data_IF_680118095684
#
_entry.id   IF_680118095684
#
_cell.length_a   1.000
_cell.length_b   1.000
_cell.length_c   1.000
_cell.angle_alpha   90.00
_cell.angle_beta   90.00
_cell.angle_gamma   90.00
#
_symmetry.space_group_name_H-M   'P 1'
#
loop_
_entity.id
_entity.type
_entity.pdbx_description
1 polymer ?
#
# COMPACT_ATOMS: atom_id res chain seq x y z
N UNK A 1 43.87 59.58 -11.86
CA UNK A 1 43.85 58.56 -12.81
C UNK A 1 44.18 57.15 -12.57
N UNK A 2 45.28 57.67 -11.70
CA UNK A 2 45.88 56.24 -11.41
C UNK A 2 45.55 54.97 -10.24
N UNK A 3 44.92 55.61 -9.50
CA UNK A 3 43.88 55.05 -8.36
C UNK A 3 42.72 53.98 -9.23
N UNK A 4 42.50 54.22 -10.28
CA UNK A 4 41.41 53.51 -10.90
C UNK A 4 42.21 52.13 -11.81
N UNK A 5 43.14 52.15 -12.24
CA UNK A 5 43.52 51.12 -13.15
C UNK A 5 44.56 50.93 -12.44
N UNK A 6 44.86 50.47 -11.22
CA UNK A 6 45.61 50.01 -9.83
C UNK A 6 44.54 48.68 -9.09
N UNK A 7 43.31 49.24 -9.20
CA UNK A 7 42.10 48.22 -8.76
C UNK A 7 41.58 47.45 -9.46
N UNK A 8 41.84 47.76 -11.07
CA UNK A 8 41.35 46.82 -11.94
C UNK A 8 40.95 45.20 -11.79
N UNK A 9 42.47 44.68 -11.90
CA UNK A 9 42.79 43.28 -11.28
C UNK A 9 42.14 42.62 -9.86
N UNK A 10 41.97 43.77 -9.10
CA UNK A 10 41.40 43.39 -7.80
C UNK A 10 39.74 42.73 -7.75
N UNK A 11 38.96 44.10 -8.39
CA UNK A 11 37.82 43.92 -9.03
C UNK A 11 37.44 43.21 -9.80
N UNK A 12 37.82 42.75 -10.98
CA UNK A 12 38.01 41.75 -11.80
C UNK A 12 38.40 40.14 -11.00
N UNK A 13 38.96 40.12 -9.81
CA UNK A 13 39.41 39.07 -9.14
C UNK A 13 38.15 38.38 -8.41
N UNK A 14 37.43 40.07 -7.98
CA UNK A 14 36.26 39.69 -6.70
C UNK A 14 34.91 39.10 -7.59
N UNK A 15 35.12 40.08 -8.88
CA UNK A 15 33.71 39.53 -10.16
C UNK A 15 33.59 37.64 -10.09
N UNK A 16 34.57 37.41 -10.23
CA UNK A 16 35.12 35.84 -10.92
C UNK A 16 34.93 35.36 -9.76
N UNK A 17 34.96 35.15 -8.41
CA UNK A 17 35.28 34.66 -7.06
C UNK A 17 33.28 34.75 -7.17
N UNK A 18 32.92 35.93 -7.03
CA UNK A 18 31.33 35.82 -7.07
C UNK A 18 30.45 35.53 -8.14
N UNK A 19 30.76 35.20 -9.04
CA UNK A 19 30.26 34.35 -10.39
C UNK A 19 30.40 32.31 -10.41
N UNK A 20 31.46 32.57 -9.44
CA UNK A 20 31.93 30.88 -9.30
C UNK A 20 30.70 30.25 -8.13
N UNK A 21 30.90 31.77 -7.08
CA UNK A 21 30.05 31.19 -6.14
C UNK A 21 28.83 30.97 -6.36
N UNK A 22 28.11 31.82 -7.32
CA UNK A 22 26.71 32.45 -7.59
C UNK A 22 26.58 30.90 -8.53
N UNK A 23 27.43 30.28 -9.43
CA UNK A 23 27.67 29.28 -9.93
C UNK A 23 27.25 27.91 -9.36
N UNK A 24 27.54 28.03 -8.37
CA UNK A 24 27.97 26.70 -7.46
C UNK A 24 26.69 26.68 -6.59
N UNK A 25 26.09 27.93 -6.23
CA UNK A 25 24.62 28.13 -5.41
C UNK A 25 23.49 27.87 -6.19
N UNK A 26 23.62 28.14 -7.80
CA UNK A 26 22.82 27.77 -8.36
C UNK A 26 22.41 26.70 -8.84
N UNK A 27 23.67 25.79 -8.98
CA UNK A 27 23.87 24.14 -9.12
C UNK A 27 23.39 23.51 -7.97
N UNK A 28 23.64 24.09 -7.01
CA UNK A 28 23.42 23.38 -5.64
C UNK A 28 21.51 23.27 -5.63
N UNK A 29 21.05 24.48 -5.28
CA UNK A 29 19.77 24.92 -5.78
C UNK A 29 18.59 24.24 -6.67
N UNK A 30 19.52 24.16 -7.82
CA UNK A 30 18.98 23.31 -9.35
C UNK A 30 18.87 21.85 -8.71
N UNK A 31 20.08 21.02 -8.17
CA UNK A 31 19.95 19.79 -8.06
C UNK A 31 19.54 19.77 -6.41
N UNK A 32 19.00 20.39 -5.38
CA UNK A 32 17.78 20.78 -4.62
C UNK A 32 16.69 20.53 -5.15
N UNK A 33 16.27 21.59 -5.77
CA UNK A 33 14.74 21.15 -6.39
C UNK A 33 14.86 20.04 -7.39
N UNK A 34 15.35 19.75 -8.10
CA UNK A 34 14.93 18.29 -8.81
C UNK A 34 14.67 17.18 -8.38
N UNK A 35 15.91 16.88 -7.14
CA UNK A 35 15.11 15.64 -5.69
C UNK A 35 13.84 16.11 -5.19
N UNK A 36 13.63 16.89 -5.07
CA UNK A 36 12.16 17.29 -4.24
C UNK A 36 11.16 17.31 -5.48
N UNK A 37 11.14 17.51 -6.59
CA UNK A 37 10.45 17.24 -7.49
C UNK A 37 10.30 15.91 -7.60
N UNK A 38 11.46 15.57 -7.78
CA UNK A 38 11.25 13.42 -8.00
C UNK A 38 10.84 12.84 -6.61
N UNK A 39 11.08 13.11 -5.97
CA UNK A 39 10.68 12.55 -4.44
C UNK A 39 8.98 13.27 -4.74
N UNK A 40 8.10 14.05 -4.91
CA UNK A 40 6.90 14.26 -4.68
C UNK A 40 6.48 13.39 -6.02
N UNK A 41 7.52 13.38 -6.79
CA UNK A 41 6.63 12.17 -8.22
C UNK A 41 6.30 10.61 -7.44
N UNK A 42 7.69 10.00 -6.57
CA UNK A 42 7.51 8.69 -5.85
C UNK A 42 6.33 8.77 -5.40
N UNK A 43 6.02 10.34 -3.99
CA UNK A 43 5.07 10.18 -3.25
C UNK A 43 3.79 10.05 -3.59
N UNK A 44 3.38 10.51 -5.14
CA UNK A 44 2.27 10.11 -5.93
C UNK A 44 2.30 8.88 -6.05
N UNK A 45 2.93 8.53 -6.55
CA UNK A 45 3.35 6.84 -7.18
C UNK A 45 2.91 5.90 -6.06
N UNK A 46 3.37 6.19 -4.36
CA UNK A 46 3.53 5.34 -3.88
C UNK A 46 1.70 5.54 -3.42
N UNK A 47 1.16 6.90 -3.36
CA UNK A 47 -0.30 6.80 -2.82
C UNK A 47 -0.98 5.89 -3.84
N UNK A 48 -0.73 6.27 -5.03
CA UNK A 48 -1.84 5.52 -6.28
C UNK A 48 -1.50 3.75 -5.79
N UNK A 49 -0.32 3.55 -6.21
CA UNK A 49 0.14 2.36 -5.94
C UNK A 49 -0.59 1.36 -4.28
N UNK A 50 -0.73 2.26 -3.35
CA UNK A 50 -1.45 1.80 -1.95
C UNK A 50 -3.10 2.00 -2.16
N UNK A 51 -3.77 2.70 -2.98
CA UNK A 51 -5.18 2.67 -3.29
C UNK A 51 -5.28 1.38 -4.44
N UNK A 52 -4.36 1.06 -5.10
CA UNK A 52 -4.63 0.16 -5.84
C UNK A 52 -3.99 -1.37 -5.12
N UNK A 53 -3.41 -1.49 -4.23
CA UNK A 53 -3.45 -2.47 -3.35
C UNK A 53 -4.97 -2.85 -2.41
N UNK A 54 -5.18 -1.82 -1.78
CA UNK A 54 -6.30 -1.65 -1.15
C UNK A 54 -7.56 -2.16 -1.55
N UNK A 55 -7.74 -1.48 -3.18
CA UNK A 55 -9.31 -2.05 -4.01
C UNK A 55 -8.85 -3.65 -4.63
N UNK A 56 -7.69 -4.09 -4.86
CA UNK A 56 -7.43 -5.28 -4.75
C UNK A 56 -7.64 -6.09 -3.90
N UNK A 57 -7.09 -5.98 -2.59
CA UNK A 57 -7.59 -6.19 -1.50
C UNK A 57 -9.00 -6.90 -0.68
N UNK A 58 -9.45 -5.37 -0.90
CA UNK A 58 -11.46 -5.44 -1.58
C UNK A 58 -11.63 -6.40 -2.22
N UNK A 59 -11.13 -6.15 -3.75
CA UNK A 59 -11.84 -7.54 -4.64
C UNK A 59 -11.67 -9.04 -4.14
N UNK A 60 -10.14 -9.23 -3.48
CA UNK A 60 -10.26 -10.33 -3.03
C UNK A 60 -11.40 -10.60 -2.06
N UNK A 61 -11.87 -10.02 -0.76
CA UNK A 61 -12.45 -10.37 -0.13
C UNK A 61 -14.12 -10.73 -0.72
N UNK A 62 -14.24 -9.36 -1.67
CA UNK A 62 -15.61 -9.46 -1.77
C UNK A 62 -16.20 -11.03 -2.62
N UNK A 63 -14.90 -11.41 -3.84
CA UNK A 63 -14.95 -12.29 -4.76
C UNK A 63 -14.87 -13.68 -3.92
N UNK A 64 -14.42 -13.85 -2.64
CA UNK A 64 -14.18 -14.73 -2.14
C UNK A 64 -15.68 -15.24 -1.07
N UNK A 65 -16.31 -13.87 -0.75
CA UNK A 65 -17.50 -13.94 0.06
C UNK A 65 -18.33 -14.54 -1.02
N UNK A 66 -18.97 -14.48 -2.31
CA UNK A 66 -19.43 -14.79 -3.66
C UNK A 66 -19.09 -15.90 -3.57
N UNK A 67 -18.09 -16.30 -3.87
CA UNK A 67 -17.76 -17.89 -4.28
C UNK A 67 -18.19 -18.79 -3.25
N UNK A 68 -18.22 -18.11 -1.49
CA UNK A 68 -18.51 -18.84 -0.95
C UNK A 68 -19.90 -18.96 -0.36
N UNK A 69 -20.92 -18.55 -1.36
CA UNK A 69 -22.14 -18.27 -1.26
C UNK A 69 -23.09 -17.05 -0.62
N UNK A 70 -21.96 -16.03 -0.53
CA UNK A 70 -23.11 -14.51 -0.74
C UNK A 70 -23.13 -13.49 -1.76
N UNK A 71 -23.52 -14.17 -2.58
CA UNK A 71 -24.33 -13.03 -3.48
C UNK A 71 -24.63 -11.58 -3.37
N UNK A 72 -24.88 -11.21 -2.16
CA UNK A 72 -25.17 -9.87 -1.63
C UNK A 72 -23.99 -9.20 -1.71
N UNK A 73 -22.77 -9.54 -1.77
CA UNK A 73 -21.52 -8.44 -1.83
C UNK A 73 -21.47 -8.65 -3.73
N UNK A 74 -21.74 -9.16 -4.58
CA UNK A 74 -21.73 -8.97 -5.61
C UNK A 74 -21.62 -8.06 -6.41
N UNK A 75 -22.85 -7.16 -5.41
CA UNK A 75 -23.25 -5.52 -6.27
C UNK A 75 -22.31 -4.47 -6.19
N UNK A 76 -21.04 -5.14 -5.16
CA UNK A 76 -20.06 -3.94 -4.69
C UNK A 76 -19.12 -4.19 -5.67
N UNK A 77 -18.71 -5.07 -6.84
CA UNK A 77 -17.76 -5.53 -8.05
C UNK A 77 -17.33 -4.66 -9.19
N UNK A 78 -18.84 -3.91 -9.30
CA UNK A 78 -18.62 -3.39 -10.89
C UNK A 78 -18.05 -1.92 -10.85
N UNK A 79 -18.55 -1.57 -9.16
CA UNK A 79 -17.62 -0.28 -9.26
C UNK A 79 -15.98 -0.86 -8.91
N UNK A 80 -15.93 -1.54 -7.54
CA UNK A 80 -14.61 -1.69 -7.44
C UNK A 80 -13.62 -2.30 -8.54
N UNK A 81 -14.01 -2.75 -9.60
CA UNK A 81 -12.78 -2.96 -10.81
C UNK A 81 -12.92 -1.45 -11.45
N UNK A 82 -14.03 -0.90 -11.69
CA UNK A 82 -13.73 0.45 -12.30
C UNK A 82 -12.82 1.07 -11.47
N UNK A 83 -12.40 1.16 -10.08
CA UNK A 83 -11.76 1.97 -9.61
C UNK A 83 -10.16 1.51 -9.26
N UNK A 84 -10.21 -0.09 -9.44
CA UNK A 84 -8.79 -0.80 -9.75
C UNK A 84 -8.32 -0.35 -10.90
N UNK A 85 -9.15 -0.33 -12.16
CA UNK A 85 -8.35 -0.15 -13.91
C UNK A 85 -8.26 1.70 -14.08
N UNK A 86 -8.93 2.32 -12.71
CA UNK A 86 -8.83 3.82 -12.99
C UNK A 86 -7.17 4.26 -12.24
N UNK A 87 -6.83 3.20 -11.12
CA UNK A 87 -5.86 3.07 -10.40
C UNK A 87 -4.60 2.64 -11.56
N UNK A 88 -4.80 1.24 -11.95
CA UNK A 88 -3.90 0.67 -13.09
C UNK A 88 -3.92 1.81 -14.26
N UNK A 89 -4.64 2.86 -14.85
CA UNK A 89 -4.31 3.98 -15.96
C UNK A 89 -3.29 4.90 -15.70
N UNK A 90 -3.84 5.52 -14.03
CA UNK A 90 -3.12 6.49 -13.30
C UNK A 90 -1.78 6.17 -13.10
N UNK A 91 -1.47 5.05 -12.89
CA UNK A 91 -0.16 4.32 -12.62
C UNK A 91 0.56 4.74 -14.27
N UNK A 92 0.05 4.10 -15.44
CA UNK A 92 0.16 4.09 -16.47
C UNK A 92 0.69 5.52 -17.10
N UNK A 93 0.13 6.48 -16.42
CA UNK A 93 0.77 7.60 -16.89
C UNK A 93 2.00 8.50 -16.25
N UNK A 94 2.07 7.83 -14.85
CA UNK A 94 3.19 8.39 -14.29
C UNK A 94 4.39 8.48 -14.83
N UNK A 95 5.43 8.79 -14.40
CA UNK A 95 6.52 8.50 -14.98
C UNK A 95 7.44 7.53 -14.85
N UNK A 96 8.38 6.97 -15.54
CA UNK A 96 8.38 5.36 -15.81
C UNK A 96 9.34 4.51 -15.01
N UNK A 97 9.61 4.47 -13.47
CA UNK A 97 10.64 3.58 -12.73
C UNK A 97 9.95 2.16 -12.83
N UNK A 98 8.53 2.07 -12.89
CA UNK A 98 8.24 0.81 -12.26
C UNK A 98 8.08 -0.22 -13.69
N UNK A 99 7.53 0.64 -14.66
CA UNK A 99 6.66 -0.15 -15.32
C UNK A 99 7.70 -0.92 -16.18
N UNK A 100 8.97 -1.04 -16.20
CA UNK A 100 10.13 -1.69 -16.84
C UNK A 100 10.23 -3.42 -15.84
N UNK A 101 9.72 -3.13 -14.86
CA UNK A 101 9.70 -4.29 -13.66
C UNK A 101 9.16 -5.54 -13.51
N UNK A 102 9.67 -6.56 -13.56
CA UNK A 102 8.63 -8.24 -13.36
C UNK A 102 7.60 -8.06 -12.80
N UNK A 103 7.35 -6.76 -11.45
CA UNK A 103 6.65 -7.13 -10.45
C UNK A 103 5.53 -6.34 -10.84
N UNK A 104 5.78 -5.19 -11.95
CA UNK A 104 4.31 -4.32 -12.20
C UNK A 104 3.89 -5.09 -13.53
N UNK A 105 4.58 -5.65 -14.60
CA UNK A 105 4.39 -6.38 -15.70
C UNK A 105 3.53 -7.91 -15.32
N UNK A 106 3.76 -8.02 -14.08
CA UNK A 106 2.78 -9.52 -13.56
C UNK A 106 1.55 -8.53 -12.92
N UNK A 107 1.63 -7.54 -12.94
CA UNK A 107 -0.17 -6.98 -12.12
C UNK A 107 -0.83 -6.93 -13.43
N UNK A 108 -0.06 -6.00 -14.24
CA UNK A 108 -0.74 -5.58 -15.96
C UNK A 108 -1.37 -7.00 -16.31
N UNK A 109 -0.66 -7.94 -16.38
CA UNK A 109 -1.09 -9.42 -16.98
C UNK A 109 -1.52 -10.05 -16.05
N UNK A 110 -1.95 -10.18 -14.84
CA UNK A 110 -2.65 -11.25 -14.29
C UNK A 110 -4.02 -10.43 -13.58
N UNK A 111 -3.91 -8.97 -13.65
CA UNK A 111 -5.44 -8.39 -13.49
C UNK A 111 -6.58 -8.45 -14.36
N UNK A 112 -6.24 -8.41 -15.43
CA UNK A 112 -7.48 -8.75 -16.61
C UNK A 112 -8.29 -10.69 -16.81
N UNK A 113 -7.84 -11.46 -15.87
CA UNK A 113 -7.63 -12.66 -16.11
C UNK A 113 -8.67 -12.68 -14.34
N UNK A 114 -7.77 -12.13 -13.54
CA UNK A 114 -8.67 -12.21 -12.11
C UNK A 114 -10.07 -11.45 -12.82
N UNK A 115 -9.97 -10.22 -13.35
CA UNK A 115 -11.08 -9.45 -13.07
C UNK A 115 -12.32 -10.29 -14.19
N UNK A 116 -11.81 -10.97 -15.03
CA UNK A 116 -13.48 -11.72 -15.99
C UNK A 116 -12.85 -13.10 -15.32
N UNK A 117 -11.89 -13.78 -14.88
CA UNK A 117 -12.38 -15.46 -14.60
C UNK A 117 -13.07 -16.09 -13.10
N UNK A 118 -12.72 -14.85 -12.23
CA UNK A 118 -12.64 -14.95 -11.02
C UNK A 118 -13.98 -16.02 -11.00
N UNK A 119 -15.31 -16.59 -11.25
CA UNK A 119 -16.28 -16.79 -11.22
C UNK A 119 -16.42 -18.92 -11.72
N UNK A 120 -15.06 -19.10 -12.29
CA UNK A 120 -15.07 -20.03 -12.91
C UNK A 120 -13.98 -20.65 -11.93
N UNK A 121 -13.44 -19.96 -10.92
CA UNK A 121 -12.49 -20.83 -9.61
C UNK A 121 -12.98 -21.33 -8.53
N UNK A 122 -12.53 -22.18 -8.02
CA UNK A 122 -12.54 -22.37 -6.18
C UNK A 122 -12.21 -21.37 -5.53
N UNK A 123 -12.65 -21.31 -4.42
CA UNK A 123 -12.47 -20.51 -3.57
C UNK A 123 -11.00 -19.96 -3.20
N UNK A 124 -10.63 -21.43 -3.01
CA UNK A 124 -9.20 -21.43 -2.80
C UNK A 124 -8.01 -20.94 -3.98
N UNK A 125 -8.72 -21.14 -5.31
CA UNK A 125 -7.44 -20.85 -6.77
C UNK A 125 -7.57 -18.97 -6.55
N UNK A 126 -8.82 -18.61 -6.23
CA UNK A 126 -9.46 -17.07 -6.16
C UNK A 126 -8.73 -16.67 -5.36
N UNK A 127 -8.09 -16.60 -4.10
CA UNK A 127 -7.71 -16.15 -2.84
C UNK A 127 -5.90 -16.26 -3.19
N UNK A 128 -5.33 -17.66 -3.63
CA UNK A 128 -4.20 -18.20 -4.27
C UNK A 128 -3.68 -16.62 -5.39
N UNK A 129 -4.75 -16.66 -6.86
CA UNK A 129 -4.15 -15.65 -7.44
C UNK A 129 -4.29 -14.59 -7.22
N UNK A 130 -5.34 -13.56 -6.50
CA UNK A 130 -5.60 -12.81 -5.54
C UNK A 130 -3.89 -11.90 -4.80
N UNK A 131 -3.28 -13.21 -4.24
CA UNK A 131 -2.44 -13.11 -3.33
C UNK A 131 -1.19 -13.05 -3.88
N UNK A 132 -1.00 -13.59 -5.02
CA UNK A 132 0.43 -13.23 -5.88
C UNK A 132 0.11 -11.96 -6.36
N UNK A 133 -0.86 -11.45 -6.91
CA UNK A 133 -1.22 -10.13 -8.07
C UNK A 133 -1.17 -9.20 -6.82
N UNK A 134 -1.36 -9.63 -5.13
CA UNK A 134 -1.13 -8.65 -3.67
C UNK A 134 0.60 -8.53 -4.16
N UNK A 135 1.08 -9.66 -3.98
CA UNK A 135 2.18 -9.52 -3.68
C UNK A 135 3.33 -8.77 -4.86
N UNK A 136 2.84 -8.75 -5.83
CA UNK A 136 3.53 -8.02 -7.10
C UNK A 136 3.63 -6.50 -6.63
N UNK A 137 1.96 -6.15 -6.25
CA UNK A 137 1.98 -4.79 -6.21
C UNK A 137 2.82 -3.91 -4.70
N UNK A 138 3.01 -5.40 -3.84
CA UNK A 138 3.98 -4.90 -2.76
C UNK A 138 5.20 -4.92 -2.96
N UNK A 139 5.58 -5.52 -3.95
CA UNK A 139 7.24 -5.59 -4.51
C UNK A 139 7.00 -4.31 -5.23
N UNK A 140 6.08 -3.93 -5.81
CA UNK A 140 6.12 -2.59 -7.05
C UNK A 140 6.20 -1.13 -5.88
N UNK A 141 5.82 -1.71 -4.51
CA UNK A 141 5.96 -0.23 -3.97
C UNK A 141 7.19 0.09 -3.61
N UNK A 142 8.26 -1.44 -2.99
CA UNK A 142 9.04 -1.70 -2.79
C UNK A 142 10.30 -0.81 -3.29
N UNK A 143 9.89 -1.27 -4.85
CA UNK A 143 10.52 -0.93 -5.71
C UNK A 143 10.64 0.84 -6.04
N UNK A 144 9.22 1.27 -6.04
CA UNK A 144 9.27 2.46 -6.61
C UNK A 144 9.90 3.54 -5.00
N UNK A 145 9.83 3.29 -3.69
CA UNK A 145 10.06 3.34 -2.47
C UNK A 145 11.72 3.47 -2.50
N UNK A 146 12.35 2.47 -3.15
CA UNK A 146 14.01 2.21 -3.79
C UNK A 146 14.16 3.55 -4.64
N UNK A 147 13.75 3.53 -6.07
CA UNK A 147 14.06 4.29 -6.52
C UNK A 147 14.01 5.66 -6.72
N UNK A 148 12.92 6.14 -5.83
CA UNK A 148 12.47 7.84 -5.69
C UNK A 148 13.38 8.25 -4.21
N UNK A 149 14.22 6.94 -3.69
CA UNK A 149 15.14 7.63 -2.20
C UNK A 149 14.29 7.49 -1.26
N UNK A 150 12.68 6.96 -1.26
CA UNK A 150 11.89 7.60 -0.25
C UNK A 150 12.05 7.06 1.19
N UNK A 151 13.58 6.28 1.48
CA UNK A 151 13.72 5.80 2.89
C UNK A 151 14.48 6.86 3.35
N UNK A 152 15.03 7.62 2.69
CA UNK A 152 15.80 8.87 2.68
C UNK A 152 15.19 9.81 3.60
N UNK A 153 13.66 9.67 3.47
CA UNK A 153 13.31 11.30 4.27
C UNK A 153 13.31 10.73 5.78
N UNK A 154 13.62 11.72 6.26
CA UNK A 154 13.45 12.13 7.81
C UNK A 154 12.25 11.80 8.19
N UNK A 155 11.24 11.20 9.04
CA UNK A 155 10.36 11.10 9.83
C UNK A 155 10.14 12.39 11.40
N UNK A 156 9.30 12.97 11.87
CA UNK A 156 9.35 14.07 13.10
C UNK A 156 10.01 13.10 14.05
N UNK A 157 9.97 11.99 14.30
CA UNK A 157 10.62 11.25 14.80
C UNK A 157 11.33 10.57 15.19
N UNK A 158 12.34 10.52 13.74
CA UNK A 158 13.42 10.21 13.76
C UNK A 158 13.67 8.45 13.05
N UNK A 159 12.46 8.18 13.27
CA UNK A 159 12.33 6.49 12.57
C UNK A 159 12.16 6.81 11.09
N UNK A 160 12.91 5.63 10.15
CA UNK A 160 12.94 5.84 8.44
C UNK A 160 11.40 5.52 8.38
N UNK A 161 11.04 6.62 7.58
CA UNK A 161 9.42 6.08 6.87
C UNK A 161 9.70 4.72 6.16
N UNK A 162 10.71 4.19 5.35
CA UNK A 162 10.64 2.82 5.21
C UNK A 162 10.64 1.81 5.94
N UNK A 163 11.14 1.57 7.53
CA UNK A 163 10.46 1.09 8.46
C UNK A 163 9.60 0.56 9.21
N UNK A 164 8.61 2.10 9.30
CA UNK A 164 7.49 2.24 8.96
C UNK A 164 6.19 1.35 8.34
N UNK A 165 6.85 1.78 6.74
CA UNK A 165 6.16 1.45 5.36
C UNK A 165 6.07 0.09 5.51
N UNK A 166 6.93 -0.79 6.23
CA UNK A 166 7.31 -2.42 5.27
C UNK A 166 6.12 -3.00 6.69
N UNK A 167 6.56 -2.47 7.58
CA UNK A 167 6.09 -3.05 9.17
C UNK A 167 4.06 -2.47 8.32
N UNK A 168 3.40 -1.25 8.22
CA UNK A 168 2.48 -1.36 8.19
C UNK A 168 1.86 -2.02 7.05
N UNK A 169 2.48 -2.01 5.89
CA UNK A 169 2.20 -3.11 4.72
C UNK A 169 1.63 -4.23 4.46
N UNK A 170 2.90 -4.81 5.86
CA UNK A 170 3.10 -6.38 6.13
C UNK A 170 1.14 -6.71 7.13
N UNK A 171 1.11 -5.62 7.96
CA UNK A 171 0.25 -6.03 8.54
C UNK A 171 -1.13 -5.57 8.35
N UNK A 172 -1.14 -4.84 7.04
CA UNK A 172 -2.69 -4.37 6.45
C UNK A 172 -2.49 -5.52 5.30
N UNK A 173 -1.82 -6.13 5.12
CA UNK A 173 -1.65 -7.54 4.54
C UNK A 173 -2.19 -8.53 5.17
N UNK A 174 -2.13 -8.72 6.38
CA UNK A 174 -2.57 -9.07 7.20
C UNK A 174 -4.13 -9.35 7.28
N UNK A 175 -4.29 -8.16 7.77
CA UNK A 175 -5.82 -7.80 7.99
C UNK A 175 -6.57 -8.06 6.62
N UNK A 176 -6.20 -7.63 5.71
CA UNK A 176 -6.52 -8.19 3.98
C UNK A 176 -6.71 -9.35 3.90
N UNK A 177 -6.17 -10.18 4.22
CA UNK A 177 -6.39 -11.55 4.45
C UNK A 177 -7.15 -12.44 4.92
N UNK A 178 -7.03 -11.35 6.58
CA UNK A 178 -8.22 -12.10 7.69
C UNK A 178 -9.65 -11.60 7.01
N UNK A 179 -9.26 -10.76 6.21
CA UNK A 179 -10.80 -10.09 5.69
C UNK A 179 -11.43 -11.25 4.75
N UNK A 180 -10.56 -11.16 4.12
CA UNK A 180 -10.78 -12.23 3.03
C UNK A 180 -11.44 -13.59 3.32
N UNK A 181 -10.40 -14.10 3.81
CA UNK A 181 -10.94 -15.47 4.54
C UNK A 181 -12.10 -15.73 5.79
N UNK A 182 -12.15 -14.73 6.16
CA UNK A 182 -13.39 -14.60 7.17
C UNK A 182 -14.49 -14.43 7.01
N UNK A 183 -14.81 -13.28 5.65
CA UNK A 183 -15.38 -13.05 4.79
C UNK A 183 -16.13 -14.37 4.23
N UNK A 184 -15.18 -15.30 3.67
CA UNK A 184 -15.82 -16.47 2.99
C UNK A 184 -16.17 -17.86 4.16
N UNK A 185 -15.28 -17.97 5.17
CA UNK A 185 -15.96 -18.74 6.50
C UNK A 185 -17.66 -18.37 6.92
N UNK A 186 -17.88 -16.96 6.77
CA UNK A 186 -18.94 -16.37 7.42
C UNK A 186 -19.89 -16.69 6.65
N UNK A 187 -20.02 -16.84 5.28
CA UNK A 187 -20.48 -16.48 3.88
C UNK A 187 -21.29 -18.03 4.21
N UNK A 188 -20.61 -19.10 4.00
CA UNK A 188 -20.85 -20.50 4.12
C UNK A 188 -20.96 -21.49 5.92
N UNK A 189 -20.97 -20.22 6.58
CA UNK A 189 -21.47 -20.70 7.91
C UNK A 189 -20.78 -22.15 8.40
N UNK A 190 -19.34 -22.09 7.57
CA UNK A 190 -18.47 -23.43 8.20
C UNK A 190 -17.06 -22.86 8.45
N UNK A 191 -16.16 -23.73 9.48
CA UNK A 191 -14.81 -23.01 9.42
C UNK A 191 -13.89 -24.31 9.79
N UNK A 192 -13.18 -24.68 7.89
CA UNK A 192 -12.63 -25.94 8.11
C UNK A 192 -11.31 -25.83 8.62
N UNK A 193 -10.40 -26.70 9.38
CA UNK A 193 -9.31 -26.73 10.38
C UNK A 193 -8.17 -26.40 9.17
N UNK A 194 -8.11 -25.93 8.13
CA UNK A 194 -6.81 -24.57 7.64
C UNK A 194 -7.36 -23.37 7.41
N UNK A 195 -8.81 -23.25 7.38
CA UNK A 195 -9.32 -22.22 7.61
C UNK A 195 -8.96 -21.17 8.92
N UNK A 196 -9.75 -22.09 10.22
CA UNK A 196 -9.11 -22.24 11.39
C UNK A 196 -7.71 -22.03 11.84
N UNK A 197 -6.59 -22.88 11.21
CA UNK A 197 -5.35 -22.52 11.45
C UNK A 197 -4.97 -21.30 10.74
N UNK A 198 -4.99 -20.41 9.61
CA UNK A 198 -4.84 -19.80 8.70
C UNK A 198 -5.23 -18.70 9.35
N UNK A 199 -6.14 -18.09 9.94
CA UNK A 199 -6.81 -17.05 10.43
C UNK A 199 -6.33 -17.23 12.25
N UNK A 200 -6.48 -18.16 12.42
CA UNK A 200 -5.07 -18.02 14.08
C UNK A 200 -4.00 -17.29 14.32
N UNK A 201 -3.46 -17.78 12.85
CA UNK A 201 -2.03 -17.34 12.75
C UNK A 201 -1.75 -15.69 12.09
N UNK A 202 -3.36 -15.53 11.43
CA UNK A 202 -3.65 -13.69 10.49
C UNK A 202 -3.91 -13.09 12.19
N UNK A 203 -4.76 -13.33 13.22
CA UNK A 203 -4.85 -12.84 14.27
C UNK A 203 -4.09 -12.81 15.34
N UNK A 204 -2.80 -13.82 15.56
CA UNK A 204 -1.45 -13.80 16.31
C UNK A 204 -0.51 -12.08 15.78
N UNK A 205 -0.53 -12.47 14.17
CA UNK A 205 0.21 -11.78 13.27
C UNK A 205 -0.27 -10.39 13.85
N UNK A 206 -1.52 -9.72 13.52
CA UNK A 206 -2.12 -8.86 13.62
C UNK A 206 -1.90 -8.22 15.14
N UNK A 207 -2.56 -9.15 16.05
CA UNK A 207 -2.13 -8.93 17.64
C UNK A 207 -0.63 -8.59 17.97
N UNK A 208 -0.08 -9.21 17.35
CA UNK A 208 1.81 -8.81 18.28
C UNK A 208 1.69 -7.57 17.89
N UNK A 209 1.32 -6.95 16.33
CA UNK A 209 1.77 -6.16 15.70
C UNK A 209 1.29 -5.00 16.69
N UNK A 210 -0.03 -4.99 16.83
CA UNK A 210 -1.09 -4.02 17.70
C UNK A 210 -0.45 -3.62 19.18
N UNK A 211 0.31 -4.62 19.38
CA UNK A 211 0.69 -4.69 20.92
C UNK A 211 2.26 -3.93 21.23
N UNK A 212 2.26 -4.42 19.95
CA UNK A 212 4.20 -3.31 20.25
C UNK A 212 3.72 -2.14 19.81
N UNK A 213 2.87 -1.70 19.11
CA UNK A 213 2.69 -0.02 19.28
C UNK A 213 2.78 0.56 20.66
N UNK A 214 3.47 1.56 20.99
CA UNK A 214 2.85 2.34 22.39
C UNK A 214 2.66 3.44 22.01
N UNK A 215 2.09 4.34 21.42
CA UNK A 215 1.58 5.36 20.83
C UNK A 215 0.47 5.49 20.00
N UNK A 216 -0.18 4.22 19.57
CA UNK A 216 -1.34 4.47 18.99
C UNK A 216 -2.07 3.20 19.65
N UNK A 217 -3.77 3.82 19.22
CA UNK A 217 -4.53 2.93 20.02
C UNK A 217 -5.63 2.56 18.22
N UNK A 218 -5.63 1.13 18.19
CA UNK A 218 -6.44 0.49 16.87
C UNK A 218 -7.41 -0.18 17.47
N UNK A 219 -8.74 0.60 17.77
CA UNK A 219 -10.18 0.27 18.48
C UNK A 219 -10.61 -0.79 16.99
N UNK A 220 -10.90 -0.48 15.85
CA UNK A 220 -11.16 -0.95 14.55
C UNK A 220 -10.45 -2.21 14.74
N UNK A 221 -9.26 -2.68 14.26
CA UNK A 221 -8.42 -3.04 14.23
C UNK A 221 -8.68 -4.39 15.63
N UNK A 222 -8.70 -3.94 16.79
CA UNK A 222 -9.11 -4.97 17.89
C UNK A 222 -10.63 -5.76 17.95
N UNK A 223 -11.50 -4.18 17.31
CA UNK A 223 -12.62 -4.79 17.48
C UNK A 223 -12.69 -6.56 16.35
N UNK A 224 -11.76 -6.14 15.06
CA UNK A 224 -11.69 -7.34 14.07
C UNK A 224 -11.44 -8.35 14.80
N UNK A 225 -9.97 -8.48 15.53
CA UNK A 225 -9.57 -9.10 16.34
C UNK A 225 -10.83 -9.70 17.31
N UNK A 226 -11.06 -9.40 18.15
CA UNK A 226 -12.33 -9.70 18.91
C UNK A 226 -13.54 -10.32 18.23
N UNK A 227 -14.12 -10.26 16.69
CA UNK A 227 -14.86 -10.23 15.76
C UNK A 227 -14.13 -11.92 14.84
N UNK A 228 -13.08 -11.98 15.55
CA UNK A 228 -12.45 -13.27 14.76
C UNK A 228 -12.22 -14.32 15.63
N UNK A 229 -11.95 -13.92 17.09
CA UNK A 229 -11.68 -14.80 18.13
C UNK A 229 -13.53 -15.78 18.57
N UNK A 230 -14.29 -14.51 18.64
CA UNK A 230 -15.81 -14.75 19.37
C UNK A 230 -16.63 -15.49 18.15
N UNK A 231 -16.53 -14.78 17.28
CA UNK A 231 -17.78 -14.79 15.89
C UNK A 231 -17.34 -15.86 14.80
N UNK A 232 -15.97 -16.03 14.41
CA UNK A 232 -15.48 -16.24 12.97
C UNK A 232 -14.78 -17.81 13.88
N UNK A 233 -14.29 -17.90 14.97
CA UNK A 233 -13.33 -19.46 14.87
C UNK A 233 -14.40 -20.46 15.54
N UNK A 234 -15.70 -20.44 16.46
CA UNK A 234 -16.21 -21.11 16.91
C UNK A 234 -16.66 -22.03 16.12
N UNK A 235 -17.54 -23.10 16.88
CA UNK A 235 -17.84 -24.22 15.90
C UNK A 235 -19.11 -23.84 14.73
N UNK A 236 -19.60 -22.71 14.94
CA UNK A 236 -20.69 -22.35 13.86
C UNK A 236 -20.61 -21.08 13.87
N UNK A 237 -19.87 -20.26 12.97
CA UNK A 237 -19.26 -18.74 12.76
C UNK A 237 -20.81 -18.14 12.85
N UNK A 238 -20.90 -17.12 13.80
CA UNK A 238 -22.50 -16.21 14.19
C UNK A 238 -22.23 -14.97 13.19
N UNK A 239 -21.50 -14.71 12.89
CA UNK A 239 -21.41 -12.79 12.45
C UNK A 239 -21.59 -12.93 10.76
N UNK A 240 -22.62 -12.40 10.15
CA UNK A 240 -23.01 -12.32 8.40
C UNK A 240 -21.83 -11.48 7.60
N UNK A 241 -21.31 -12.20 6.61
CA UNK A 241 -20.42 -11.99 5.91
C UNK A 241 -20.24 -10.71 5.74
N UNK A 242 -21.37 -9.81 5.03
CA UNK A 242 -21.00 -8.31 4.69
C UNK A 242 -20.69 -7.50 5.93
N UNK A 243 -21.21 -7.97 7.38
CA UNK A 243 -20.96 -6.90 8.70
C UNK A 243 -19.28 -7.50 8.90
N UNK A 244 -19.00 -8.80 9.07
CA UNK A 244 -17.72 -8.68 9.00
C UNK A 244 -16.45 -8.16 8.07
N UNK A 245 -17.13 -8.38 6.32
CA UNK A 245 -16.17 -7.65 5.73
C UNK A 245 -16.11 -6.16 6.08
N UNK A 246 -16.92 -5.19 6.59
CA UNK A 246 -17.48 -4.14 6.48
C UNK A 246 -16.43 -3.73 8.09
N UNK A 247 -16.57 -4.80 8.76
CA UNK A 247 -15.99 -4.75 9.87
C UNK A 247 -14.28 -4.64 9.92
N UNK A 248 -13.90 -5.68 8.75
CA UNK A 248 -12.33 -5.91 8.57
C UNK A 248 -11.84 -4.70 7.65
N UNK A 249 -12.75 -4.26 6.95
CA UNK A 249 -12.25 -3.09 6.29
C UNK A 249 -12.44 -1.83 6.70
N UNK A 250 -13.06 -1.47 7.88
CA UNK A 250 -12.35 -0.32 8.80
C UNK A 250 -11.35 -0.75 9.67
N UNK A 251 -10.95 -1.64 9.85
CA UNK A 251 -9.52 -1.99 10.10
C UNK A 251 -8.40 -1.96 9.34
N UNK A 252 -8.76 -2.09 8.30
CA UNK A 252 -7.68 -1.98 6.89
C UNK A 252 -7.02 -0.48 7.04
N UNK A 253 -8.83 0.51 6.73
CA UNK A 253 -8.72 1.55 7.18
C UNK A 253 -7.78 2.43 7.93
N UNK A 254 -8.11 1.85 9.12
CA UNK A 254 -7.33 2.31 9.90
C UNK A 254 -5.60 2.19 10.36
N UNK A 255 -5.14 1.60 9.79
CA UNK A 255 -3.88 0.55 9.31
C UNK A 255 -3.36 1.51 8.52
N UNK A 256 -3.96 1.61 7.32
CA UNK A 256 -3.93 2.54 6.17
C UNK A 256 -3.82 4.27 6.47
N UNK A 257 -4.69 5.01 7.39
CA UNK A 257 -4.63 6.03 8.10
C UNK A 257 -3.39 6.54 8.47
N UNK A 258 -2.37 5.56 9.32
CA UNK A 258 -1.22 6.18 9.81
C UNK A 258 0.03 5.82 8.58
N UNK A 259 -0.25 5.62 7.64
CA UNK A 259 0.28 5.42 6.81
C UNK A 259 0.24 7.04 5.54
N UNK A 260 -0.56 7.69 6.08
CA UNK A 260 -0.74 9.21 5.25
C UNK A 260 0.40 9.66 5.74
N UNK A 261 1.36 10.31 5.24
CA UNK A 261 2.05 11.62 5.16
C UNK A 261 1.42 12.53 4.74
N UNK A 262 1.20 13.24 5.80
CA UNK A 262 0.65 15.17 5.17
C UNK A 262 2.23 16.19 5.06
#
# INVERSE_FOLDING_TARGET
MDTILTNLPIIAGVSIVLLILGSIAWKRASTYNSIQASRRGGLQHLTTLRQLLATIQQHRGITNGVLCGDDKLQSRLPSLQSDINRHLQTLATLDEPIRGTSSWRHVEDKWPAVQSHYRQWSAEQNLATHNQLLAAVLESVEECAQHYRLAELPQKDGESIAALWKDLLKVAECVGQARALGTGVAAKSKCSSVERIRLKYLHESIHNFVSAQKHSDYPTVKKLLSTIENKVLIMIPSVAALEYFDDATAALEEVFSVLMIE
#
